data_IF_578958414349
#
_entry.id   IF_578958414349
#
_cell.length_a   1.000
_cell.length_b   1.000
_cell.length_c   1.000
_cell.angle_alpha   90.00
_cell.angle_beta   90.00
_cell.angle_gamma   90.00
#
_symmetry.space_group_name_H-M   'P 1'
#
loop_
_entity.id
_entity.type
_entity.pdbx_description
1 polymer ?
#
# COMPACT_ATOMS: atom_id res chain seq x y z
N UNK A 1 14.16 0.24 -1.31
CA UNK A 1 13.02 0.65 -0.23
C UNK A 1 13.25 0.42 0.72
N UNK A 2 12.81 -1.12 1.37
CA UNK A 2 12.87 -1.98 2.71
C UNK A 2 13.71 -1.76 3.01
N UNK A 3 15.12 -2.08 2.52
CA UNK A 3 16.10 -1.29 4.07
C UNK A 3 16.13 0.23 4.51
N UNK A 4 15.64 0.77 3.65
CA UNK A 4 14.77 2.36 4.37
C UNK A 4 14.48 2.51 4.91
N UNK A 5 13.11 1.70 5.17
CA UNK A 5 12.40 1.59 5.96
C UNK A 5 12.67 0.98 7.53
N UNK A 6 13.39 -0.01 7.22
CA UNK A 6 14.16 -1.11 8.17
C UNK A 6 14.64 -0.30 9.17
N UNK A 7 16.05 0.79 8.66
CA UNK A 7 16.57 1.59 9.61
C UNK A 7 16.14 2.54 10.20
N UNK A 8 14.58 2.91 9.58
CA UNK A 8 14.07 4.22 10.34
C UNK A 8 12.92 3.46 11.35
N UNK A 9 12.89 2.45 11.56
CA UNK A 9 12.13 1.33 12.79
C UNK A 9 13.14 0.64 13.66
N UNK A 10 14.20 0.40 13.24
CA UNK A 10 15.15 -0.45 13.84
C UNK A 10 16.87 -0.33 13.22
N UNK A 11 17.34 0.64 13.76
CA UNK A 11 18.65 0.99 12.72
C UNK A 11 19.80 0.24 13.49
N UNK A 12 20.24 -0.67 14.24
CA UNK A 12 21.06 -1.44 14.74
C UNK A 12 20.83 -2.54 13.98
N UNK A 13 19.57 -3.17 13.68
CA UNK A 13 19.30 -3.95 13.00
C UNK A 13 19.21 -4.28 11.35
N UNK A 14 19.63 -5.68 11.07
CA UNK A 14 20.27 -6.35 9.53
C UNK A 14 19.34 -6.90 9.24
N UNK A 15 19.31 -7.27 7.74
CA UNK A 15 18.47 -8.20 7.23
C UNK A 15 19.17 -9.15 5.96
N UNK A 16 18.47 -10.56 6.05
CA UNK A 16 19.35 -11.21 5.09
C UNK A 16 18.74 -10.68 3.77
N UNK A 17 19.63 -11.30 3.14
CA UNK A 17 19.59 -11.63 1.62
C UNK A 17 18.14 -12.46 0.76
N UNK A 18 18.39 -13.81 2.04
CA UNK A 18 16.60 -14.34 1.70
C UNK A 18 15.47 -13.53 2.32
N UNK A 19 15.42 -13.10 3.53
CA UNK A 19 14.45 -12.26 4.17
C UNK A 19 13.97 -10.87 3.14
N UNK A 20 15.47 -10.57 2.80
CA UNK A 20 14.71 -9.22 1.64
C UNK A 20 13.79 -9.93 0.40
N UNK A 21 14.40 -11.20 0.42
CA UNK A 21 13.93 -11.63 -1.32
C UNK A 21 12.22 -11.64 -0.48
N UNK A 22 11.74 -12.79 0.41
CA UNK A 22 10.62 -12.56 1.20
C UNK A 22 9.84 -11.61 1.14
N UNK A 23 10.53 -10.31 1.48
CA UNK A 23 9.68 -9.10 1.92
C UNK A 23 9.48 -8.41 0.70
N UNK A 24 10.17 -8.63 -0.62
CA UNK A 24 9.96 -7.98 -1.69
C UNK A 24 9.11 -8.85 -2.63
N UNK A 25 8.90 -10.54 -2.64
CA UNK A 25 7.39 -10.62 -2.99
C UNK A 25 6.49 -10.67 -2.58
N UNK A 26 6.51 -10.48 -0.81
CA UNK A 26 5.46 -9.96 -0.17
C UNK A 26 4.92 -8.52 -0.44
N UNK A 27 5.70 -7.42 -0.54
CA UNK A 27 5.10 -5.79 -1.21
C UNK A 27 4.41 -6.30 -2.80
N UNK A 28 5.25 -7.19 -3.89
CA UNK A 28 4.39 -7.38 -5.40
C UNK A 28 3.14 -7.96 -4.77
N UNK A 29 2.89 -9.37 -4.11
CA UNK A 29 1.96 -9.92 -3.70
C UNK A 29 0.18 -8.72 -3.17
N UNK A 30 1.00 -7.82 -2.34
CA UNK A 30 0.07 -7.21 -2.02
C UNK A 30 -0.40 -6.10 -2.79
N UNK A 31 0.63 -5.35 -3.95
CA UNK A 31 0.40 -4.48 -4.82
C UNK A 31 -0.49 -4.93 -5.93
N UNK A 32 -0.45 -6.40 -6.47
CA UNK A 32 -0.89 -6.77 -7.26
C UNK A 32 -2.64 -7.34 -6.24
N UNK A 33 -2.51 -7.60 -5.47
CA UNK A 33 -4.19 -7.56 -4.74
C UNK A 33 -4.83 -6.24 -4.82
N UNK A 34 -4.61 -5.69 -4.37
CA UNK A 34 -5.02 -3.97 -4.42
C UNK A 34 -5.17 -3.51 -5.29
N UNK A 35 -4.13 -3.55 -6.57
CA UNK A 35 -3.99 -2.63 -7.74
C UNK A 35 -5.52 -4.00 -8.63
N UNK A 36 -5.64 -5.53 -8.36
CA UNK A 36 -6.76 -6.08 -9.02
C UNK A 36 -7.89 -5.38 -8.61
N UNK A 37 -8.40 -5.47 -7.15
CA UNK A 37 -9.15 -5.00 -6.68
C UNK A 37 -9.66 -3.65 -6.70
N UNK A 38 -8.73 -2.55 -6.63
CA UNK A 38 -9.47 -1.55 -7.28
C UNK A 38 -10.01 -1.31 -8.79
N UNK A 39 -9.24 -1.88 -9.62
CA UNK A 39 -9.26 -2.16 -11.46
C UNK A 39 -10.82 -3.01 -11.37
N UNK A 40 -11.30 -3.97 -10.45
CA UNK A 40 -12.51 -4.31 -11.02
C UNK A 40 -13.51 -3.37 -9.99
N UNK A 41 -13.18 -2.76 -8.96
CA UNK A 41 -13.75 -1.31 -8.67
C UNK A 41 -14.78 -0.30 -9.47
N UNK A 42 -13.22 -0.08 -10.08
CA UNK A 42 -13.52 1.02 -11.33
C UNK A 42 -14.13 0.45 -11.99
N UNK A 43 -14.14 -0.65 -12.79
CA UNK A 43 -15.34 -1.20 -13.93
C UNK A 43 -16.51 -1.68 -13.26
N UNK A 44 -16.70 -2.11 -11.89
CA UNK A 44 -18.02 -2.15 -11.03
C UNK A 44 -18.70 -0.79 -11.40
N UNK A 45 -18.03 0.70 -11.56
CA UNK A 45 -18.31 2.02 -11.39
C UNK A 45 -18.80 2.08 -12.47
N UNK A 46 -18.15 1.33 -13.68
CA UNK A 46 -18.25 2.24 -15.11
C UNK A 46 -17.54 3.11 -15.76
N UNK A 47 -16.07 3.54 -14.47
CA UNK A 47 -14.91 4.65 -14.53
C UNK A 47 -13.98 3.46 -15.74
N UNK A 48 -13.15 4.71 -16.43
CA UNK A 48 -11.88 4.43 -16.94
C UNK A 48 -10.78 4.41 -16.05
N UNK A 49 -11.05 5.64 -14.98
CA UNK A 49 -10.08 5.77 -14.20
C UNK A 49 -9.65 5.32 -12.55
N UNK A 50 -8.94 5.08 -11.94
CA UNK A 50 -8.43 4.67 -10.67
C UNK A 50 -8.34 5.29 -10.14
N UNK A 51 -8.87 6.11 -9.07
CA UNK A 51 -8.62 7.36 -8.61
C UNK A 51 -8.22 6.61 -7.09
N UNK A 52 -7.69 7.35 -5.80
CA UNK A 52 -7.02 7.48 -4.91
C UNK A 52 -8.41 6.47 -3.96
N UNK A 53 -10.14 6.90 -4.06
CA UNK A 53 -10.98 6.18 -3.84
C UNK A 53 -10.74 4.52 -4.06
N UNK A 54 -11.07 4.69 -5.41
CA UNK A 54 -10.90 2.81 -5.38
C UNK A 54 -9.84 2.60 -4.49
N UNK A 55 -8.40 2.92 -4.80
CA UNK A 55 -7.38 1.73 -4.15
C UNK A 55 -7.93 2.45 -2.67
N UNK A 56 -8.33 3.42 -2.00
CA UNK A 56 -8.88 3.08 -0.53
C UNK A 56 -9.81 2.19 0.07
N UNK A 57 -10.45 1.83 -1.32
CA UNK A 57 -11.87 0.97 -1.10
C UNK A 57 -11.14 -0.40 -1.16
N UNK A 58 -10.49 -0.61 -2.13
CA UNK A 58 -9.47 -1.87 -2.45
C UNK A 58 -8.85 -1.80 -1.04
N UNK A 59 -7.97 -1.32 -0.63
CA UNK A 59 -7.38 -1.83 0.84
C UNK A 59 -8.14 -2.09 2.03
N UNK A 60 -9.62 -1.51 2.52
CA UNK A 60 -10.36 -2.23 2.61
C UNK A 60 -10.91 -3.03 2.91
N UNK A 61 -11.09 -3.52 1.34
CA UNK A 61 -11.81 -5.36 1.19
C UNK A 61 -10.29 -6.15 1.63
N UNK A 62 -9.10 -5.67 1.17
CA UNK A 62 -8.22 -6.41 1.43
C UNK A 62 -7.56 -7.33 2.55
N UNK A 63 -7.34 -5.64 3.06
CA UNK A 63 -7.01 -5.81 4.37
C UNK A 63 -7.93 -6.15 5.51
N UNK A 64 -7.25 -7.01 6.88
CA UNK A 64 -8.14 -7.14 8.04
C UNK A 64 -8.08 -6.20 9.25
N UNK A 65 -9.66 -5.96 9.63
CA UNK A 65 -9.60 -4.98 10.78
C UNK A 65 -8.05 -3.79 11.34
N UNK A 66 -8.10 -3.60 12.09
CA UNK A 66 -7.52 -2.48 12.44
C UNK A 66 -5.85 -2.11 11.32
N UNK A 67 -5.72 -2.88 10.67
CA UNK A 67 -4.56 -3.01 9.85
C UNK A 67 -5.15 -1.91 8.75
N UNK A 68 -6.70 -2.23 7.81
CA UNK A 68 -6.93 -1.00 7.21
C UNK A 68 -7.28 0.03 7.55
N UNK A 69 -7.34 0.20 8.78
CA UNK A 69 -7.22 1.54 9.01
C UNK A 69 -6.31 2.64 9.34
N UNK A 70 -4.90 1.92 9.81
CA UNK A 70 -3.83 2.24 9.68
C UNK A 70 -3.67 2.91 8.00
N UNK A 71 -3.48 1.25 7.49
CA UNK A 71 -3.11 1.39 5.70
C UNK A 71 -4.07 2.92 5.43
N UNK A 72 -5.13 3.04 5.37
CA UNK A 72 -5.76 4.63 4.96
C UNK A 72 -5.22 5.38 5.63
N UNK A 73 -5.30 5.26 7.00
CA UNK A 73 -4.48 6.87 7.63
C UNK A 73 -3.30 7.21 6.98
N UNK A 74 -2.53 6.36 7.04
CA UNK A 74 -1.19 6.64 6.27
C UNK A 74 -1.19 7.29 4.83
N UNK A 75 -2.06 6.12 3.92
CA UNK A 75 -2.52 6.60 2.47
C UNK A 75 -2.93 8.07 1.92
N UNK A 76 -4.52 8.65 3.40
CA UNK A 76 -4.55 9.62 3.22
C UNK A 76 -3.71 10.75 3.60
N UNK A 77 -2.37 10.34 4.63
CA UNK A 77 -1.42 11.78 5.25
C UNK A 77 -0.22 11.77 3.75
N UNK A 78 0.11 10.66 2.79
CA UNK A 78 0.46 10.69 1.99
C UNK A 78 0.09 11.55 0.92
N UNK A 79 -1.42 11.23 0.54
CA UNK A 79 -1.97 11.98 -0.61
C UNK A 79 -2.08 13.65 -0.16
N UNK A 80 -2.31 13.74 0.87
CA UNK A 80 -2.32 15.24 1.58
C UNK A 80 -1.03 15.96 1.46
N UNK A 81 0.04 15.07 1.97
CA UNK A 81 1.28 15.79 2.03
C UNK A 81 1.71 16.33 0.52
N UNK A 82 1.48 15.55 -0.74
CA UNK A 82 1.69 15.81 -1.72
C UNK A 82 1.10 17.09 -2.62
N UNK A 83 -0.44 16.98 -2.08
CA UNK A 83 -1.39 17.60 -2.48
C UNK A 83 -0.75 19.62 -1.82
N UNK A 84 -0.45 19.30 -0.84
CA UNK A 84 0.31 20.60 -0.22
C UNK A 84 1.36 20.70 -0.60
N UNK A 85 2.46 20.27 -1.38
CA UNK A 85 4.14 20.53 -2.28
C UNK A 85 3.44 20.53 -2.89
N UNK A 86 2.22 20.79 -3.75
CA UNK A 86 2.08 21.45 -5.54
C UNK A 86 1.85 22.59 -5.09
#
# INVERSE_FOLDING_TARGET
YIYKVLKQVHPDTGISNKAMLILNSFVNDIFERIAGEASKLAQYNKKSTISSREIQTAVRLILPGELSKHAISEGTKGVTKYSSSK
#
